data_IF_927132477689
#
_entry.id   IF_927132477689
#
_cell.length_a   1.000
_cell.length_b   1.000
_cell.length_c   1.000
_cell.angle_alpha   90.00
_cell.angle_beta   90.00
_cell.angle_gamma   90.00
#
_symmetry.space_group_name_H-M   'P 1'
#
loop_
_entity.id
_entity.type
_entity.pdbx_description
1 polymer ?
#
# COMPACT_ATOMS: atom_id res chain seq x y z
N UNK A 1 61.37 27.83 -77.76
CA UNK A 1 60.47 28.97 -78.32
C UNK A 1 59.62 29.50 -76.86
N UNK A 2 60.04 30.73 -76.92
CA UNK A 2 58.88 31.85 -75.79
C UNK A 2 58.55 31.23 -74.64
N UNK A 3 58.54 31.55 -73.42
CA UNK A 3 58.52 33.23 -72.74
C UNK A 3 57.15 33.39 -72.05
N UNK A 4 56.77 33.82 -70.97
CA UNK A 4 56.19 34.68 -70.11
C UNK A 4 54.35 33.59 -69.87
N UNK A 5 54.02 33.88 -68.30
CA UNK A 5 53.57 35.19 -67.72
C UNK A 5 53.21 34.53 -66.29
N UNK A 6 53.40 35.36 -65.61
CA UNK A 6 53.08 36.27 -64.10
C UNK A 6 51.53 35.34 -64.06
N UNK A 7 50.80 35.40 -62.72
CA UNK A 7 49.98 35.91 -61.82
C UNK A 7 50.09 35.69 -60.36
N UNK A 8 49.93 36.18 -59.84
CA UNK A 8 50.40 36.20 -57.91
C UNK A 8 48.95 35.76 -57.56
N UNK A 9 48.55 35.05 -56.09
CA UNK A 9 47.87 35.21 -55.74
C UNK A 9 48.12 34.76 -54.16
N UNK A 10 47.95 35.87 -53.26
CA UNK A 10 48.47 35.66 -51.81
C UNK A 10 47.56 35.30 -51.11
N UNK A 11 47.09 34.14 -50.51
CA UNK A 11 46.36 33.77 -49.28
C UNK A 11 47.46 33.60 -47.93
N UNK A 12 46.97 34.04 -46.97
CA UNK A 12 47.99 33.89 -45.64
C UNK A 12 47.70 32.73 -44.93
N UNK A 13 48.68 32.32 -44.47
CA UNK A 13 49.37 31.45 -43.69
C UNK A 13 48.17 32.29 -41.82
N UNK A 14 47.14 30.94 -41.12
CA UNK A 14 47.45 30.94 -39.81
C UNK A 14 47.47 29.90 -39.18
N UNK A 15 48.36 29.55 -38.42
CA UNK A 15 49.49 28.65 -37.70
C UNK A 15 48.34 29.42 -36.34
N UNK A 16 46.68 28.11 -35.69
CA UNK A 16 46.75 28.25 -34.44
C UNK A 16 47.21 27.55 -34.04
N UNK A 17 48.22 27.61 -32.82
CA UNK A 17 48.63 26.58 -31.74
C UNK A 17 47.47 26.16 -30.96
N UNK A 18 47.06 24.86 -30.87
CA UNK A 18 46.03 24.10 -29.98
C UNK A 18 46.55 24.18 -28.59
N UNK A 19 45.84 24.88 -27.23
CA UNK A 19 46.25 24.21 -25.90
C UNK A 19 46.04 22.73 -25.86
N UNK A 20 48.11 22.33 -25.41
CA UNK A 20 47.52 21.05 -24.71
C UNK A 20 47.44 20.51 -23.46
N UNK A 21 45.47 20.72 -22.79
CA UNK A 21 44.98 19.98 -22.13
C UNK A 21 45.98 18.66 -21.59
N UNK A 22 46.19 18.25 -20.63
CA UNK A 22 46.82 17.02 -19.36
C UNK A 22 45.82 16.14 -19.42
N UNK A 23 46.25 15.02 -19.52
CA UNK A 23 45.58 13.85 -19.03
C UNK A 23 44.87 13.72 -18.06
N UNK A 24 43.78 13.82 -17.63
CA UNK A 24 42.84 14.22 -16.18
C UNK A 24 43.18 12.76 -15.92
N UNK A 25 43.51 12.53 -14.46
CA UNK A 25 43.57 11.35 -13.94
C UNK A 25 42.09 10.31 -13.94
N UNK A 26 42.02 9.46 -14.40
CA UNK A 26 40.67 8.39 -13.99
C UNK A 26 40.77 8.61 -12.52
N UNK A 27 40.16 9.48 -11.81
CA UNK A 27 39.13 8.67 -10.56
C UNK A 27 38.13 8.19 -10.80
N UNK A 28 38.44 7.18 -11.24
CA UNK A 28 37.18 6.03 -10.81
C UNK A 28 36.90 6.46 -9.50
N UNK A 29 35.88 6.68 -8.71
CA UNK A 29 35.16 6.84 -7.60
C UNK A 29 34.24 5.90 -7.77
N UNK A 30 34.27 4.77 -7.28
CA UNK A 30 34.23 3.28 -6.72
C UNK A 30 32.82 3.26 -5.79
N UNK A 31 32.10 4.09 -6.69
CA UNK A 31 30.39 4.14 -5.66
C UNK A 31 29.72 3.19 -6.39
N UNK A 32 30.15 1.60 -6.49
CA UNK A 32 29.64 0.93 -6.94
C UNK A 32 28.68 0.72 -5.83
N UNK A 33 27.13 1.07 -6.12
CA UNK A 33 26.09 1.01 -5.39
C UNK A 33 25.56 -0.66 -4.81
N UNK A 34 25.83 -0.61 -3.93
CA UNK A 34 25.58 -2.16 -3.77
C UNK A 34 23.87 -2.30 -4.41
N UNK A 35 23.95 -3.02 -5.26
CA UNK A 35 22.57 -3.70 -5.74
C UNK A 35 21.61 -3.93 -5.01
N UNK A 36 20.54 -3.45 -5.02
CA UNK A 36 19.01 -3.57 -4.08
C UNK A 36 19.02 -5.29 -3.65
N UNK A 37 18.98 -5.89 -2.81
CA UNK A 37 18.28 -7.07 -2.63
C UNK A 37 17.11 -7.13 -2.97
N UNK A 38 16.46 -7.70 -3.99
CA UNK A 38 14.80 -8.10 -3.88
C UNK A 38 14.25 -9.18 -3.28
N UNK A 39 13.35 -8.80 -2.45
CA UNK A 39 12.75 -9.56 -1.14
C UNK A 39 10.99 -9.22 -1.78
N UNK A 40 10.66 -10.26 -1.16
CA UNK A 40 8.90 -10.27 -1.10
C UNK A 40 8.63 -9.91 0.00
N UNK A 41 7.64 -9.21 0.30
CA UNK A 41 7.44 -8.10 2.00
C UNK A 41 7.28 -9.07 2.54
N UNK A 42 5.88 -10.31 2.68
CA UNK A 42 5.99 -11.22 3.36
C UNK A 42 6.83 -12.06 3.74
N UNK A 43 7.42 -12.60 2.79
CA UNK A 43 8.64 -13.08 3.09
C UNK A 43 9.84 -12.64 3.85
N UNK A 44 9.91 -11.26 3.48
CA UNK A 44 10.74 -10.52 4.23
C UNK A 44 10.71 -10.38 5.67
N UNK A 45 9.44 -10.55 6.21
CA UNK A 45 9.00 -10.17 7.38
C UNK A 45 8.81 -11.59 8.16
N UNK A 46 8.29 -12.80 7.70
CA UNK A 46 9.08 -14.03 8.30
C UNK A 46 10.29 -14.18 8.23
N UNK A 47 11.35 -14.06 7.26
CA UNK A 47 12.87 -14.39 6.97
C UNK A 47 13.48 -13.72 8.28
N UNK A 48 12.64 -11.80 8.70
CA UNK A 48 13.58 -11.37 10.41
C UNK A 48 13.89 -10.24 9.22
N UNK A 49 14.59 -9.70 7.56
CA UNK A 49 14.76 -9.39 7.05
C UNK A 49 14.27 -7.41 7.51
N UNK A 50 12.96 -7.49 7.25
CA UNK A 50 12.08 -6.34 7.63
C UNK A 50 11.65 -6.59 8.65
N UNK A 51 10.93 -5.42 9.85
CA UNK A 51 9.86 -5.29 10.58
C UNK A 51 9.25 -4.17 9.59
N UNK A 52 7.87 -4.82 9.86
CA UNK A 52 6.69 -3.71 9.44
C UNK A 52 5.13 -3.67 10.59
N UNK A 53 5.68 -1.96 10.20
CA UNK A 53 4.48 -1.85 11.66
C UNK A 53 3.61 -0.58 10.42
N UNK A 54 1.72 -0.62 11.20
CA UNK A 54 0.56 0.00 10.41
C UNK A 54 0.58 0.81 11.90
N UNK A 55 0.40 2.09 11.54
CA UNK A 55 0.22 2.86 12.44
C UNK A 55 -0.94 3.81 11.61
N UNK A 56 -2.65 3.30 11.91
CA UNK A 56 -3.68 4.49 11.31
C UNK A 56 -3.49 4.75 11.95
N UNK A 57 -4.01 6.39 10.96
CA UNK A 57 -4.30 7.83 11.78
C UNK A 57 -6.05 7.37 11.76
N UNK A 58 -6.92 6.96 11.23
CA UNK A 58 -8.47 6.38 11.31
C UNK A 58 -8.60 5.47 10.16
N UNK A 59 -9.98 5.41 10.31
CA UNK A 59 -10.67 4.26 8.87
C UNK A 59 -9.94 4.02 7.55
N UNK A 60 -9.58 5.97 7.32
CA UNK A 60 -9.16 5.81 5.80
C UNK A 60 -7.54 5.50 5.46
N UNK A 61 -7.19 5.94 6.54
CA UNK A 61 -6.01 6.07 6.25
C UNK A 61 -4.44 5.27 7.00
N UNK A 62 -3.52 4.87 6.23
CA UNK A 62 -2.49 4.11 7.68
C UNK A 62 -0.89 5.13 7.02
N UNK A 63 -0.29 4.76 8.34
CA UNK A 63 0.85 4.58 8.09
C UNK A 63 1.95 3.65 8.05
N UNK A 64 2.52 3.50 6.82
CA UNK A 64 3.63 1.78 6.96
C UNK A 64 4.69 2.19 7.17
N UNK A 65 5.25 2.12 8.33
CA UNK A 65 6.59 1.80 8.72
C UNK A 65 7.34 0.18 8.19
N UNK A 66 8.49 0.33 7.82
CA UNK A 66 9.26 -0.70 6.98
C UNK A 66 10.68 -0.29 7.41
N UNK A 67 10.75 -1.19 8.90
CA UNK A 67 12.36 -1.27 9.24
C UNK A 67 12.96 -2.33 8.33
N UNK A 68 14.13 -1.87 7.51
CA UNK A 68 15.16 -2.92 7.23
C UNK A 68 16.38 -3.68 8.19
N UNK A 69 16.35 -4.46 8.73
CA UNK A 69 17.01 -5.25 9.61
C UNK A 69 18.20 -5.46 9.29
N UNK A 70 18.57 -5.26 8.14
CA UNK A 70 19.90 -5.90 6.89
C UNK A 70 21.02 -4.92 6.94
N UNK A 71 22.24 -5.29 6.48
CA UNK A 71 23.48 -4.11 6.12
C UNK A 71 23.49 -4.17 4.78
N UNK A 72 22.30 -4.74 3.83
CA UNK A 72 22.21 -4.36 2.85
C UNK A 72 20.99 -3.75 1.99
N UNK A 73 21.03 -2.81 0.89
CA UNK A 73 19.65 -1.76 0.90
C UNK A 73 19.07 -3.01 0.17
N UNK A 74 17.22 -2.68 0.42
CA UNK A 74 16.01 -3.97 -0.15
C UNK A 74 15.54 -3.43 -0.77
N UNK A 75 14.85 -3.98 -1.99
CA UNK A 75 13.98 -3.30 -2.96
C UNK A 75 13.07 -4.51 -2.82
N UNK A 76 11.75 -3.98 -2.10
CA UNK A 76 10.98 -5.12 -1.19
C UNK A 76 9.38 -4.58 -2.60
N UNK A 77 9.03 -5.71 -2.42
CA UNK A 77 8.12 -6.37 -3.49
C UNK A 77 6.96 -6.10 -2.54
N UNK A 78 5.75 -4.92 -2.91
CA UNK A 78 4.66 -5.12 -2.08
C UNK A 78 3.63 -5.96 -2.58
N UNK A 79 2.93 -6.49 -1.53
CA UNK A 79 1.69 -6.81 -2.11
C UNK A 79 0.26 -5.99 -3.22
N UNK A 80 -0.23 -6.52 -3.59
CA UNK A 80 -1.22 -5.31 -4.06
C UNK A 80 -2.36 -5.00 -3.19
N UNK A 81 -2.62 -5.96 -2.60
CA UNK A 81 -3.81 -5.91 -1.28
C UNK A 81 -3.45 -6.58 -0.18
N UNK A 82 -3.72 -6.27 1.11
CA UNK A 82 -3.37 -6.53 2.30
C UNK A 82 -4.47 -6.07 3.90
N UNK A 83 -4.34 -7.27 4.40
CA UNK A 83 -4.97 -6.26 6.13
C UNK A 83 -4.02 -5.93 7.13
N UNK A 84 -4.80 -5.11 8.00
CA UNK A 84 -4.32 -4.50 8.59
C UNK A 84 -5.07 -5.27 10.26
N UNK A 85 -4.33 -5.78 11.19
CA UNK A 85 -5.01 -6.51 12.53
C UNK A 85 -4.38 -6.05 13.85
N UNK A 86 -5.21 -5.11 14.80
CA UNK A 86 -4.49 -4.79 15.82
C UNK A 86 -3.81 -5.89 16.70
N UNK A 87 -2.77 -5.59 17.22
CA UNK A 87 -1.44 -6.24 18.06
C UNK A 87 -2.37 -6.81 19.01
N UNK A 88 -2.97 -6.12 19.42
CA UNK A 88 -3.27 -6.55 20.75
C UNK A 88 -4.84 -7.39 20.94
N UNK A 89 -5.53 -7.38 19.54
CA UNK A 89 -6.37 -8.49 19.30
C UNK A 89 -6.25 -10.21 19.69
N UNK A 90 -4.97 -10.11 18.37
CA UNK A 90 -4.05 -11.45 18.82
C UNK A 90 -3.36 -11.99 20.21
N UNK A 91 -2.93 -11.30 21.08
CA UNK A 91 -2.39 -11.64 22.18
C UNK A 91 -3.66 -11.83 23.23
N UNK A 92 -5.04 -11.31 23.23
CA UNK A 92 -6.48 -11.37 23.45
C UNK A 92 -7.33 -12.62 23.56
N UNK A 93 -7.41 -12.90 22.39
CA UNK A 93 -8.00 -14.46 21.85
C UNK A 93 -7.28 -15.60 22.52
N UNK A 94 -6.07 -15.73 22.25
CA UNK A 94 -5.71 -17.04 23.53
C UNK A 94 -5.12 -16.90 24.70
N UNK A 95 -5.87 -16.19 25.52
CA UNK A 95 -5.30 -15.88 27.23
C UNK A 95 -6.78 -16.17 27.90
N UNK A 96 -8.11 -16.57 27.00
CA UNK A 96 -9.55 -16.67 27.72
C UNK A 96 -8.91 -17.95 29.03
N UNK A 97 -8.62 -19.33 28.93
CA UNK A 97 -8.36 -20.36 29.77
C UNK A 97 -8.00 -19.87 31.16
N UNK A 98 -8.00 -18.93 31.69
CA UNK A 98 -7.45 -18.14 32.74
C UNK A 98 -8.39 -17.57 33.17
N UNK A 99 -9.90 -18.21 34.31
CA UNK A 99 -10.42 -17.32 35.01
C UNK A 99 -11.95 -18.35 35.48
N UNK A 100 -11.42 -19.17 36.07
CA UNK A 100 -11.77 -20.00 37.14
C UNK A 100 -12.36 -18.89 38.14
N UNK A 101 -13.63 -18.50 38.04
CA UNK A 101 -13.54 -17.69 39.41
C UNK A 101 -15.18 -16.63 39.50
N UNK A 102 -16.57 -16.93 39.32
CA UNK A 102 -17.18 -16.12 39.57
C UNK A 102 -18.59 -16.51 38.95
N UNK A 103 -19.40 -17.01 39.90
CA UNK A 103 -20.87 -17.75 39.82
C UNK A 103 -21.62 -16.07 39.98
N UNK A 104 -22.59 -16.01 39.36
CA UNK A 104 -23.82 -15.66 39.34
C UNK A 104 -24.16 -14.37 37.75
N UNK A 105 -25.05 -15.03 36.92
CA UNK A 105 -26.21 -14.36 36.94
C UNK A 105 -26.89 -14.69 35.61
N UNK A 106 -28.11 -15.06 35.62
CA UNK A 106 -29.25 -15.72 34.56
C UNK A 106 -29.66 -14.33 33.86
N UNK A 107 -29.65 -14.50 32.81
CA UNK A 107 -30.19 -13.90 31.76
C UNK A 107 -29.37 -12.62 31.29
N UNK A 108 -29.64 -13.06 29.37
CA UNK A 108 -29.55 -12.13 28.39
C UNK A 108 -28.76 -12.78 27.07
N UNK A 109 -29.68 -13.53 26.18
CA UNK A 109 -29.97 -13.93 25.11
C UNK A 109 -29.78 -12.98 24.21
N UNK A 110 -28.39 -12.92 22.92
CA UNK A 110 -28.28 -11.65 21.99
C UNK A 110 -26.74 -11.13 21.36
N UNK A 111 -26.55 -12.19 20.72
CA UNK A 111 -25.88 -11.45 19.37
C UNK A 111 -24.05 -11.43 19.99
N UNK A 112 -23.38 -11.96 19.45
CA UNK A 112 -21.85 -11.07 19.93
C UNK A 112 -21.24 -10.21 19.17
N UNK A 113 -20.31 -9.30 19.98
CA UNK A 113 -20.22 -8.19 19.29
C UNK A 113 -18.97 -7.74 20.74
N UNK A 114 -17.88 -8.74 20.99
CA UNK A 114 -16.72 -8.04 21.30
C UNK A 114 -16.11 -7.08 21.51
N UNK A 115 -15.96 -6.36 22.09
CA UNK A 115 -15.54 -4.93 21.78
C UNK A 115 -14.01 -4.60 21.09
N UNK A 116 -13.55 -5.69 19.94
CA UNK A 116 -12.64 -5.63 19.32
C UNK A 116 -12.40 -4.97 18.76
N UNK A 117 -11.09 -4.27 18.30
CA UNK A 117 -10.58 -3.39 16.81
C UNK A 117 -11.16 -3.86 15.75
N UNK A 118 -11.50 -3.71 14.76
CA UNK A 118 -11.42 -3.92 13.34
C UNK A 118 -10.27 -4.32 12.53
N UNK A 119 -10.25 -4.54 11.23
CA UNK A 119 -9.22 -5.18 10.30
C UNK A 119 -9.28 -3.82 9.51
N UNK A 120 -8.64 -3.37 8.97
CA UNK A 120 -8.52 -2.40 8.12
C UNK A 120 -7.88 -3.41 6.37
N UNK A 121 -8.74 -2.93 5.23
CA UNK A 121 -8.02 -3.24 3.98
C UNK A 121 -7.47 -2.62 3.62
N UNK A 122 -6.23 -2.42 2.90
CA UNK A 122 -5.73 -1.56 1.85
C UNK A 122 -5.25 -2.27 0.50
N UNK A 123 -4.74 -1.29 -0.36
CA UNK A 123 -4.28 -1.25 -1.64
C UNK A 123 -3.22 -0.71 -1.65
N UNK A 124 -2.11 -1.29 -2.30
CA UNK A 124 -0.59 -0.85 -2.46
C UNK A 124 -0.22 -0.12 -3.46
N UNK A 125 -1.63 -0.09 -4.91
CA UNK A 125 -1.34 0.55 -5.77
C UNK A 125 -0.62 2.03 -5.31
N UNK A 126 -0.26 2.69 -6.63
CA UNK A 126 0.64 3.81 -6.72
C UNK A 126 -0.46 5.20 -6.12
N UNK A 127 -0.24 5.74 -5.06
CA UNK A 127 -0.87 6.57 -4.49
C UNK A 127 -0.21 7.44 -4.43
N UNK A 128 0.24 8.30 -5.41
CA UNK A 128 1.30 9.44 -6.23
C UNK A 128 0.44 10.49 -6.70
N UNK A 129 -0.53 11.03 -5.55
CA UNK A 129 -0.74 12.20 -6.03
C UNK A 129 -1.37 13.01 -5.09
N UNK A 130 -0.94 14.14 -4.47
CA UNK A 130 -1.48 14.99 -4.04
C UNK A 130 -0.53 15.49 -2.29
N UNK A 131 0.52 16.00 -2.72
CA UNK A 131 0.75 17.30 -1.55
C UNK A 131 2.18 17.77 -1.45
N UNK A 132 2.65 18.85 -1.70
CA UNK A 132 3.58 19.99 -2.08
C UNK A 132 4.92 19.89 -0.89
N UNK A 133 6.01 18.97 -1.57
CA UNK A 133 7.41 18.86 -0.67
C UNK A 133 8.65 18.75 -2.00
N UNK A 134 9.04 20.16 -1.96
CA UNK A 134 10.09 20.26 -3.19
C UNK A 134 11.31 19.62 -1.94
N UNK A 135 11.61 18.01 -2.58
CA UNK A 135 12.97 17.72 -1.68
C UNK A 135 13.25 16.12 -2.48
N UNK A 136 13.99 15.68 -3.57
CA UNK A 136 14.04 13.82 -3.50
C UNK A 136 13.78 13.49 -5.09
N UNK A 137 14.73 13.94 -5.70
CA UNK A 137 14.39 13.19 -6.71
C UNK A 137 14.96 11.38 -6.97
N UNK A 138 13.44 10.92 -6.79
CA UNK A 138 13.40 9.63 -7.10
C UNK A 138 12.36 9.19 -7.95
N UNK A 139 12.96 9.07 -9.41
CA UNK A 139 11.93 8.61 -10.76
C UNK A 139 11.51 6.90 -9.80
N UNK A 140 10.18 6.90 -9.66
CA UNK A 140 10.11 5.33 -9.23
C UNK A 140 8.50 5.53 -10.05
N UNK A 141 8.09 4.35 -10.89
CA UNK A 141 7.24 3.58 -10.87
C UNK A 141 6.10 3.53 -11.00
N UNK A 142 5.92 3.82 -11.85
CA UNK A 142 3.86 3.85 -12.63
C UNK A 142 3.65 2.21 -12.46
N UNK A 143 2.77 2.07 -11.54
CA UNK A 143 2.02 0.53 -10.92
C UNK A 143 3.29 -0.37 -11.04
N UNK A 144 2.87 -1.20 -10.01
CA UNK A 144 3.28 -2.17 -9.15
C UNK A 144 4.36 -1.93 -8.30
N UNK A 145 4.83 -1.66 -6.83
CA UNK A 145 4.96 -2.85 -6.03
C UNK A 145 6.42 -2.79 -5.81
N UNK A 146 7.00 -2.03 -6.00
CA UNK A 146 8.47 -2.14 -5.42
C UNK A 146 8.89 -0.74 -4.20
N UNK A 147 9.66 -0.81 -3.22
CA UNK A 147 9.64 -0.02 -2.48
C UNK A 147 11.32 -0.20 -1.81
N UNK A 148 12.04 0.80 -1.91
CA UNK A 148 13.57 0.54 -1.48
C UNK A 148 13.86 1.33 0.00
N UNK A 149 14.51 0.38 0.91
CA UNK A 149 14.82 1.14 2.20
C UNK A 149 16.39 0.65 2.18
N UNK A 150 16.97 1.35 2.55
CA UNK A 150 18.54 1.54 2.74
C UNK A 150 18.70 0.46 3.57
N UNK A 151 20.21 0.18 3.92
CA UNK A 151 20.55 -0.44 5.20
C UNK A 151 20.39 -0.11 6.97
N UNK A 152 19.49 -0.58 7.35
CA UNK A 152 19.28 -0.27 8.78
C UNK A 152 18.22 1.04 8.98
N UNK A 153 17.35 1.19 7.74
CA UNK A 153 16.20 3.04 8.02
C UNK A 153 15.24 2.03 8.01
N UNK A 154 14.35 3.06 8.09
CA UNK A 154 13.10 2.89 8.30
C UNK A 154 12.58 3.68 6.83
N UNK A 155 12.05 2.93 6.17
CA UNK A 155 11.05 3.83 4.98
C UNK A 155 9.71 3.92 5.95
N UNK A 156 9.01 5.08 4.88
CA UNK A 156 7.27 5.16 5.54
C UNK A 156 6.81 5.11 4.43
N UNK A 157 5.40 4.98 4.38
CA UNK A 157 4.71 5.39 3.51
C UNK A 157 3.26 5.16 3.77
N UNK A 158 2.15 6.31 3.08
CA UNK A 158 1.01 6.71 3.71
C UNK A 158 0.42 5.19 2.37
N UNK A 159 -0.55 4.65 3.04
CA UNK A 159 -1.80 3.86 2.54
C UNK A 159 -3.35 3.97 2.75
N UNK A 160 -4.08 3.84 1.44
CA UNK A 160 -5.60 4.20 1.63
C UNK A 160 -6.31 3.08 1.95
N UNK A 161 -7.01 2.74 3.16
CA UNK A 161 -7.35 1.90 3.77
C UNK A 161 -9.23 2.18 3.93
N UNK A 162 -10.01 1.10 4.36
CA UNK A 162 -11.08 0.63 4.40
C UNK A 162 -11.34 -0.11 5.77
N UNK A 163 -12.63 -0.07 6.39
CA UNK A 163 -12.51 -0.42 7.31
C UNK A 163 -13.66 -2.30 7.08
N UNK A 164 -12.93 -3.20 7.28
CA UNK A 164 -13.47 -4.54 7.30
C UNK A 164 -14.89 -5.20 7.48
N UNK A 165 -14.57 -4.46 8.79
CA UNK A 165 -15.83 -4.91 10.01
C UNK A 165 -16.81 -3.87 10.26
N UNK A 166 -17.87 -3.89 9.80
CA UNK A 166 -19.08 -2.75 10.34
C UNK A 166 -19.58 -2.86 11.43
N UNK A 167 -19.47 -2.17 12.22
CA UNK A 167 -19.81 -2.05 13.57
C UNK A 167 -18.99 -2.15 14.93
N UNK A 168 -17.66 -2.32 14.32
CA UNK A 168 -16.61 -2.65 15.31
C UNK A 168 -15.82 -1.03 14.78
N UNK A 169 -14.99 -0.68 16.30
CA UNK A 169 -14.76 0.42 16.57
C UNK A 169 -13.77 1.11 15.54
N UNK A 170 -14.06 2.28 15.36
CA UNK A 170 -12.48 2.60 14.29
C UNK A 170 -10.93 2.67 14.71
N UNK A 171 -10.36 2.41 13.98
CA UNK A 171 -9.08 2.39 14.19
C UNK A 171 -8.35 3.93 14.62
N UNK A 172 -7.61 3.73 15.74
CA UNK A 172 -6.95 4.70 15.79
C UNK A 172 -4.97 4.89 16.22
N UNK A 173 -4.87 5.91 16.13
CA UNK A 173 -2.65 6.26 15.94
C UNK A 173 -2.49 5.48 17.22
N UNK A 174 -3.09 5.33 18.48
CA UNK A 174 -2.76 4.47 19.71
C UNK A 174 -2.74 3.02 19.52
N UNK A 175 -3.15 2.32 18.11
CA UNK A 175 -3.84 1.30 18.16
C UNK A 175 -2.29 0.19 17.73
N UNK A 176 -1.59 -0.27 17.41
CA UNK A 176 -0.82 -0.75 16.65
C UNK A 176 -0.96 -2.01 15.87
N UNK A 177 -0.64 -2.09 14.57
CA UNK A 177 -1.47 -2.92 13.67
C UNK A 177 -0.35 -3.59 13.10
N UNK A 178 -0.46 -5.26 13.05
CA UNK A 178 0.31 -5.59 11.64
C UNK A 178 -0.06 -5.91 10.71
N UNK A 179 0.63 -5.78 9.61
CA UNK A 179 0.37 -6.46 8.37
C UNK A 179 0.48 -7.58 7.86
N UNK A 180 -1.48 -8.15 7.38
CA UNK A 180 -1.06 -9.46 7.04
C UNK A 180 -1.84 -9.95 5.37
N UNK A 181 -1.31 -10.81 4.68
CA UNK A 181 -2.07 -11.12 3.89
C UNK A 181 -3.52 -11.10 3.93
N UNK A 182 -4.04 -10.30 2.52
CA UNK A 182 -5.56 -9.94 3.03
C UNK A 182 -6.66 -11.61 2.84
N UNK A 183 -5.89 -12.28 2.17
CA UNK A 183 -6.59 -13.86 2.70
C UNK A 183 -6.97 -14.39 3.99
N UNK A 184 -5.80 -13.91 4.71
CA UNK A 184 -5.50 -14.20 6.10
C UNK A 184 -6.73 -13.92 7.09
N UNK A 185 -7.42 -12.37 6.30
CA UNK A 185 -8.41 -12.02 7.36
C UNK A 185 -9.96 -12.54 6.08
N UNK A 186 -10.04 -12.11 5.08
CA UNK A 186 -11.15 -12.50 4.36
C UNK A 186 -10.89 -13.54 2.81
N UNK A 187 -11.84 -14.31 2.59
CA UNK A 187 -11.35 -15.14 1.58
C UNK A 187 -12.32 -14.63 0.47
N UNK A 188 -13.08 -13.62 0.65
CA UNK A 188 -14.20 -12.53 -0.09
C UNK A 188 -13.05 -11.87 -1.41
N UNK A 189 -13.17 -12.42 -2.57
CA UNK A 189 -12.40 -12.25 -3.80
C UNK A 189 -12.35 -10.57 -4.27
N UNK A 190 -13.81 -10.24 -3.96
CA UNK A 190 -14.94 -9.20 -4.05
C UNK A 190 -14.06 -8.06 -3.49
N UNK A 191 -13.87 -7.78 -2.45
CA UNK A 191 -13.54 -7.15 -1.40
C UNK A 191 -11.63 -7.04 -1.22
N UNK A 192 -11.28 -8.23 -2.05
CA UNK A 192 -10.15 -7.96 -3.15
C UNK A 192 -10.04 -6.80 -3.81
N UNK A 193 -10.78 -7.12 -4.72
CA UNK A 193 -10.87 -6.37 -5.83
C UNK A 193 -11.38 -4.22 -5.32
N UNK A 194 -12.12 -4.75 -4.64
CA UNK A 194 -12.53 -3.29 -3.95
C UNK A 194 -11.23 -2.24 -3.35
N UNK A 195 -10.46 -3.34 -2.57
CA UNK A 195 -9.16 -2.67 -2.12
C UNK A 195 -8.16 -2.77 -2.81
N UNK A 196 -8.08 -3.39 -3.98
CA UNK A 196 -7.17 -3.21 -5.13
C UNK A 196 -7.72 -1.71 -6.01
N UNK A 197 -8.59 -1.59 -6.01
CA UNK A 197 -9.50 -0.02 -7.00
C UNK A 197 -9.01 0.58 -5.75
N UNK A 198 -8.87 0.45 -4.86
CA UNK A 198 -8.95 2.11 -3.71
C UNK A 198 -7.40 2.57 -3.39
N UNK A 199 -6.39 1.27 -3.63
CA UNK A 199 -5.39 1.49 -3.73
C UNK A 199 -4.27 2.62 -4.66
N UNK A 200 -4.98 2.19 -6.15
CA UNK A 200 -5.27 2.47 -7.43
C UNK A 200 -5.20 3.73 -8.11
N UNK A 201 -6.18 4.01 -6.61
CA UNK A 201 -6.76 5.36 -7.24
C UNK A 201 -8.22 5.76 -8.00
N UNK A 202 -8.29 3.99 -8.05
CA UNK A 202 -9.59 3.92 -9.02
C UNK A 202 -11.29 4.75 -8.40
N UNK A 203 -11.12 4.34 -7.30
CA UNK A 203 -12.35 4.69 -6.70
C UNK A 203 -11.94 5.38 -5.10
N UNK A 204 -12.92 6.51 -4.81
CA UNK A 204 -12.87 7.08 -3.71
C UNK A 204 -13.05 6.54 -2.26
N UNK A 205 -12.97 6.91 -1.73
CA UNK A 205 -12.58 6.42 0.38
C UNK A 205 -14.23 5.72 0.64
N UNK A 206 -14.65 6.81 0.33
CA UNK A 206 -16.54 6.66 0.73
C UNK A 206 -16.83 5.70 -0.18
N UNK A 207 -16.70 5.54 -1.47
CA UNK A 207 -17.21 4.39 -2.10
C UNK A 207 -16.88 2.84 -2.45
N UNK A 208 -15.36 2.95 -1.52
CA UNK A 208 -14.89 1.58 -1.60
C UNK A 208 -15.48 1.11 0.03
N UNK A 209 -15.50 2.20 0.85
CA UNK A 209 -16.17 1.89 2.19
C UNK A 209 -17.50 1.58 1.86
N UNK A 210 -18.27 1.68 1.70
CA UNK A 210 -20.21 1.31 1.24
C UNK A 210 -19.71 0.00 0.45
N UNK A 211 -19.01 -0.46 -0.71
CA UNK A 211 -18.97 -1.43 -1.49
C UNK A 211 -18.51 -2.23 -0.23
N UNK A 212 -17.01 -2.15 0.47
CA UNK A 212 -16.86 -3.24 1.16
C UNK A 212 -17.60 -3.65 2.66
N UNK A 213 -18.75 -2.64 2.70
CA UNK A 213 -19.54 -3.81 3.85
C UNK A 213 -20.38 -4.23 3.28
N UNK A 214 -20.85 -4.21 2.04
CA UNK A 214 -21.92 -4.63 1.16
C UNK A 214 -21.45 -5.96 1.24
N UNK A 215 -20.17 -6.03 0.82
CA UNK A 215 -19.85 -7.27 0.14
C UNK A 215 -19.10 -8.13 1.08
N UNK A 216 -18.83 -7.58 2.58
CA UNK A 216 -17.93 -7.95 3.59
C UNK A 216 -18.59 -8.20 4.55
N UNK A 217 -19.89 -7.46 4.38
CA UNK A 217 -21.16 -7.40 6.15
C UNK A 217 -22.57 -7.96 5.93
N UNK A 218 -22.75 -8.08 4.47
CA UNK A 218 -24.31 -8.32 3.92
C UNK A 218 -24.71 -6.89 4.23
N UNK A 219 -24.34 -5.66 4.67
CA UNK A 219 -25.35 -4.62 4.24
C UNK A 219 -26.42 -4.44 3.41
N UNK A 220 -27.47 -3.96 3.22
CA UNK A 220 -28.47 -3.94 2.00
C UNK A 220 -27.72 -2.45 1.81
N UNK A 221 -28.36 -1.92 -0.01
CA UNK A 221 -28.06 -0.11 -0.22
C UNK A 221 -28.66 0.11 0.52
N UNK A 222 -30.09 -0.07 0.80
CA UNK A 222 -30.85 0.80 1.78
C UNK A 222 -30.71 0.94 3.35
N UNK A 223 -29.98 -0.27 3.79
CA UNK A 223 -29.18 0.01 4.94
C UNK A 223 -28.16 1.45 5.01
N UNK A 224 -27.26 1.01 4.31
CA UNK A 224 -26.24 1.91 3.53
C UNK A 224 -26.84 3.26 3.58
N UNK A 225 -27.67 3.87 2.79
CA UNK A 225 -28.42 4.65 2.73
C UNK A 225 -28.72 5.55 3.78
N UNK A 226 -29.78 4.59 4.19
CA UNK A 226 -30.05 4.96 5.72
C UNK A 226 -28.85 5.40 6.69
N UNK A 227 -27.44 5.43 6.53
CA UNK A 227 -26.49 5.32 7.74
C UNK A 227 -26.18 7.16 8.35
N UNK A 228 -26.38 7.30 8.98
CA UNK A 228 -25.98 8.27 9.68
C UNK A 228 -24.36 8.23 10.23
N UNK A 229 -23.40 9.14 9.93
CA UNK A 229 -21.99 9.23 10.24
C UNK A 229 -21.93 10.03 11.32
N UNK A 230 -22.84 10.94 11.53
CA UNK A 230 -22.70 11.84 12.47
C UNK A 230 -24.54 12.09 13.07
N UNK A 231 -24.73 11.64 14.33
CA UNK A 231 -26.08 12.24 14.46
C UNK A 231 -25.63 12.83 16.04
N UNK A 232 -26.30 14.36 16.36
CA UNK A 232 -25.89 15.08 17.36
C UNK A 232 -27.57 15.40 17.97
N UNK A 233 -27.56 15.29 19.24
CA UNK A 233 -28.56 15.17 19.92
C UNK A 233 -29.82 17.19 19.43
N UNK A 234 -28.87 17.76 19.03
CA UNK A 234 -29.85 19.46 18.16
C UNK A 234 -30.33 18.75 16.70
N UNK A 235 -30.26 17.41 16.17
CA UNK A 235 -31.24 16.99 15.31
C UNK A 235 -29.97 17.26 14.33
N UNK A 236 -29.06 17.62 14.22
CA UNK A 236 -28.13 17.53 13.42
C UNK A 236 -27.88 16.42 12.74
N UNK A 237 -27.38 16.11 11.08
CA UNK A 237 -26.94 14.83 10.56
C UNK A 237 -26.55 14.93 9.34
N UNK A 238 -24.91 13.81 9.57
CA UNK A 238 -24.25 13.69 8.08
C UNK A 238 -24.67 12.36 8.02
N UNK A 239 -24.90 12.35 6.21
CA UNK A 239 -25.22 11.12 6.54
C UNK A 239 -23.89 10.39 5.80
N UNK A 240 -23.23 8.98 6.02
CA UNK A 240 -22.07 8.54 5.67
C UNK A 240 -21.75 8.43 3.89
N UNK A 241 -22.85 8.25 3.40
CA UNK A 241 -23.22 8.08 2.16
C UNK A 241 -24.19 8.96 1.23
N UNK A 242 -23.34 9.30 0.36
CA UNK A 242 -24.69 10.55 -0.48
C UNK A 242 -25.00 9.72 -1.70
N UNK A 243 -26.20 9.58 -2.26
CA UNK A 243 -27.26 8.84 -3.22
C UNK A 243 -25.87 7.95 -4.53
N UNK A 244 -25.12 9.75 -5.17
CA UNK A 244 -24.41 9.51 -6.01
C UNK A 244 -23.20 8.15 -5.55
N UNK A 245 -22.31 8.62 -4.30
CA UNK A 245 -21.58 7.15 -3.72
C UNK A 245 -22.12 6.31 -4.05
N UNK A 246 -23.39 5.91 -3.34
CA UNK A 246 -23.77 4.18 -3.21
C UNK A 246 -24.26 4.32 -5.00
N UNK A 247 -24.72 4.41 -5.66
CA UNK A 247 -24.93 4.57 -6.97
C UNK A 247 -23.86 3.68 -7.27
N UNK A 248 -22.73 4.24 -7.37
CA UNK A 248 -21.46 4.06 -7.85
C UNK A 248 -20.98 2.87 -7.02
N UNK A 249 -21.24 2.95 -5.93
CA UNK A 249 -20.57 1.65 -4.86
C UNK A 249 -21.47 0.56 -5.43
N UNK A 250 -22.33 0.42 -6.03
CA UNK A 250 -23.59 -0.13 -6.22
C UNK A 250 -22.80 -1.18 -7.43
N UNK A 251 -22.43 -0.62 -8.79
CA UNK A 251 -21.45 -0.48 -9.90
C UNK A 251 -20.36 -1.21 -9.40
N UNK A 252 -19.36 -0.98 -8.67
CA UNK A 252 -18.26 -1.37 -8.02
C UNK A 252 -18.29 -2.57 -7.35
N UNK A 253 -19.57 -3.18 -6.83
CA UNK A 253 -19.50 -4.16 -6.02
C UNK A 253 -20.15 -5.14 -7.24
N UNK A 254 -20.63 -4.62 -8.44
CA UNK A 254 -20.93 -5.52 -9.50
C UNK A 254 -19.54 -6.21 -10.21
N UNK A 255 -19.31 -4.95 -10.48
CA UNK A 255 -17.84 -5.29 -11.18
C UNK A 255 -16.86 -5.80 -10.48
N UNK A 256 -16.53 -6.11 -9.36
CA UNK A 256 -16.11 -6.60 -8.18
C UNK A 256 -16.59 -8.30 -8.38
N UNK A 257 -17.96 -8.22 -8.19
CA UNK A 257 -18.12 -9.36 -8.36
C UNK A 257 -17.79 -10.26 -9.82
N UNK A 258 -17.95 -9.77 -10.93
CA UNK A 258 -17.58 -9.98 -12.33
C UNK A 258 -15.94 -10.16 -12.37
N UNK A 259 -15.41 -9.33 -11.84
CA UNK A 259 -13.76 -9.66 -11.78
C UNK A 259 -13.84 -10.88 -10.74
N UNK A 260 -13.98 -10.83 -9.97
CA UNK A 260 -14.00 -12.60 -9.26
C UNK A 260 -14.27 -13.48 -10.18
N UNK A 261 -15.07 -13.79 -10.64
CA UNK A 261 -15.33 -14.79 -11.55
C UNK A 261 -14.59 -15.03 -13.02
N UNK A 262 -13.83 -14.24 -13.29
CA UNK A 262 -12.66 -14.40 -14.18
C UNK A 262 -11.47 -14.62 -13.61
N UNK A 263 -11.10 -14.42 -12.72
CA UNK A 263 -9.50 -14.33 -12.12
C UNK A 263 -9.98 -16.17 -11.54
N UNK A 264 -9.09 -16.96 -12.39
CA UNK A 264 -8.99 -17.75 -11.51
C UNK A 264 -7.71 -17.41 -10.13
N UNK A 265 -8.07 -18.36 -9.04
CA UNK A 265 -7.40 -18.66 -7.25
C UNK A 265 -5.84 -17.93 -8.05
N UNK A 266 -5.86 -16.93 -7.56
CA UNK A 266 -3.88 -16.70 -7.45
C UNK A 266 -3.53 -17.48 -6.16
N UNK A 267 -2.63 -18.54 -6.64
CA UNK A 267 -2.01 -19.92 -6.06
C UNK A 267 -1.09 -18.82 -4.77
N UNK A 268 -1.49 -19.53 -3.32
CA UNK A 268 -0.77 -19.01 -1.92
C UNK A 268 0.63 -19.13 -2.66
N UNK A 269 1.51 -18.17 -1.66
CA UNK A 269 2.46 -18.01 -1.47
C UNK A 269 3.54 -19.01 -1.66
N UNK A 270 3.35 -20.51 -1.34
CA UNK A 270 4.35 -21.25 -1.49
C UNK A 270 4.34 -22.43 -2.87
N UNK A 271 3.73 -21.84 -4.06
CA UNK A 271 4.24 -23.19 -5.61
C UNK A 271 5.16 -22.63 -5.87
N UNK A 272 5.86 -21.52 -6.02
CA UNK A 272 6.92 -21.20 -6.50
C UNK A 272 8.29 -22.22 -6.53
N UNK A 273 8.18 -22.93 -5.55
CA UNK A 273 9.23 -24.23 -5.41
C UNK A 273 9.69 -25.50 -6.28
N UNK A 274 8.32 -25.92 -7.07
CA UNK A 274 8.07 -27.60 -7.21
C UNK A 274 8.49 -27.51 -8.69
N UNK A 275 8.44 -26.27 -9.57
CA UNK A 275 8.63 -26.61 -10.70
C UNK A 275 10.08 -26.11 -11.35
N UNK A 276 11.33 -26.61 -10.92
CA UNK A 276 12.47 -26.65 -11.89
C UNK A 276 13.23 -27.74 -11.65
N UNK A 277 12.78 -29.10 -12.79
CA UNK A 277 13.97 -30.50 -12.73
C UNK A 277 13.46 -30.53 -14.43
#
# INVERSE_FOLDING_TARGET
MKLHLVRFALIAAIACAGPQFGKAANRASDDSAEAATQVELFQAIENGDIEVTMIPKDATQSTVLIKNNTKKPLSIKLPEVFAGVPVQAQFGGMGGMGGMGGMGGMGGMGGGGMGGMQGMGGGMGGMGMGGGGMGGMGMGGMGGGMFNVAPEKVGKMKVATVCLDHGKKDPNPRTVYKMIPLESYTNNAEVAEVCRMLGNGKISQNIAQAATWHLANGLSWQELASKDRVRLSNGYFEKWFSPIELRVAVNVASYAAESAKKQPATPSPGELSQNTR
#
